data_IF_308065075474
#
_entry.id   IF_308065075474
#
_cell.length_a   1.000
_cell.length_b   1.000
_cell.length_c   1.000
_cell.angle_alpha   90.00
_cell.angle_beta   90.00
_cell.angle_gamma   90.00
#
_symmetry.space_group_name_H-M   'P 1'
#
loop_
_entity.id
_entity.type
_entity.pdbx_description
1 polymer ?
#
# COMPACT_ATOMS: atom_id res chain seq x y z
N UNK A 1 10.25 29.95 -2.00
CA UNK A 1 10.38 30.78 -0.60
C UNK A 1 9.51 31.51 -0.69
N UNK A 2 8.91 32.89 -1.56
CA UNK A 2 8.18 33.63 -1.06
C UNK A 2 6.31 33.58 -1.10
N UNK A 3 6.23 32.19 -1.25
CA UNK A 3 4.95 31.94 -1.73
C UNK A 3 4.21 31.80 -0.26
N UNK A 4 4.32 31.11 0.38
CA UNK A 4 4.07 30.45 1.67
C UNK A 4 3.74 31.56 2.71
N UNK A 5 4.24 32.59 2.61
CA UNK A 5 4.28 33.78 4.14
C UNK A 5 2.84 34.27 4.27
N UNK A 6 1.99 33.77 2.74
CA UNK A 6 0.78 34.79 3.23
C UNK A 6 -0.50 33.66 3.08
N UNK A 7 0.12 32.49 3.74
CA UNK A 7 -1.13 31.06 3.40
C UNK A 7 -1.76 31.28 5.01
N UNK A 8 -2.90 30.88 5.43
CA UNK A 8 -3.60 30.67 6.38
C UNK A 8 -3.69 28.57 6.48
N UNK A 9 -3.36 28.38 7.73
CA UNK A 9 -3.69 26.41 8.13
C UNK A 9 -4.71 26.38 7.11
N UNK A 10 -5.90 26.74 7.08
CA UNK A 10 -6.99 25.85 6.43
C UNK A 10 -6.52 25.99 4.74
N UNK A 11 -5.78 27.27 4.24
CA UNK A 11 -5.94 27.33 2.71
C UNK A 11 -4.85 26.12 2.36
N UNK A 12 -3.62 26.07 3.27
CA UNK A 12 -2.91 25.26 3.15
C UNK A 12 -3.24 23.36 3.04
N UNK A 13 -3.90 23.28 3.83
CA UNK A 13 -4.83 22.12 3.93
C UNK A 13 -5.84 21.65 2.75
N UNK A 14 -6.55 22.93 2.39
CA UNK A 14 -7.17 22.74 0.70
C UNK A 14 -6.34 22.33 -0.21
N UNK A 15 -5.26 23.05 -0.18
CA UNK A 15 -4.42 23.11 -1.40
C UNK A 15 -3.45 22.09 -1.08
N UNK A 16 -3.21 21.08 -0.29
CA UNK A 16 -2.59 19.82 0.08
C UNK A 16 -3.82 18.83 -0.45
N UNK A 17 -4.98 18.58 -0.16
CA UNK A 17 -6.08 18.31 -0.44
C UNK A 17 -6.39 17.82 -2.16
N UNK A 18 -6.00 19.08 -3.14
CA UNK A 18 -6.63 19.40 -4.54
C UNK A 18 -5.44 18.83 -5.49
N UNK A 19 -4.83 17.67 -5.07
CA UNK A 19 -4.38 16.74 -6.34
C UNK A 19 -3.41 17.58 -6.95
N UNK A 20 -2.96 18.68 -7.24
CA UNK A 20 -2.18 19.91 -7.89
C UNK A 20 -1.12 19.54 -7.46
N UNK A 21 -0.03 19.21 -6.19
CA UNK A 21 1.29 19.23 -6.05
C UNK A 21 1.89 18.25 -6.41
N UNK A 22 3.15 18.34 -7.12
CA UNK A 22 4.43 17.73 -7.20
C UNK A 22 4.83 16.92 -5.88
N UNK A 23 5.12 15.55 -5.66
CA UNK A 23 5.67 15.43 -4.77
C UNK A 23 6.56 16.12 -3.27
N UNK A 24 7.31 17.09 -4.40
CA UNK A 24 8.53 18.13 -3.70
C UNK A 24 7.28 18.84 -3.47
N UNK A 25 6.96 20.05 -4.07
CA UNK A 25 5.78 20.94 -3.90
C UNK A 25 4.97 20.52 -2.36
N UNK A 26 4.49 19.29 -2.57
CA UNK A 26 3.61 18.75 -1.11
C UNK A 26 3.90 18.81 -0.21
N UNK A 27 5.57 18.00 0.08
CA UNK A 27 6.81 18.22 1.05
C UNK A 27 6.92 19.58 1.94
N UNK A 28 7.29 20.46 0.80
CA UNK A 28 7.17 21.90 1.31
C UNK A 28 6.10 22.18 2.05
N UNK A 29 5.28 21.92 1.29
CA UNK A 29 3.78 22.67 1.87
C UNK A 29 3.66 22.10 2.99
N UNK A 30 3.27 20.59 2.86
CA UNK A 30 3.03 20.14 4.47
C UNK A 30 4.24 20.47 5.51
N UNK A 31 5.26 20.60 5.34
CA UNK A 31 6.59 20.72 5.90
C UNK A 31 5.65 22.36 6.83
N UNK A 32 5.58 23.83 6.03
CA UNK A 32 5.55 24.71 6.10
C UNK A 32 3.49 24.74 7.51
N UNK A 33 3.16 23.76 6.48
CA UNK A 33 1.54 23.77 7.41
C UNK A 33 2.12 23.02 9.25
N UNK A 34 2.67 21.93 9.23
CA UNK A 34 3.10 21.49 10.31
C UNK A 34 3.64 22.31 11.06
N UNK A 35 4.67 23.26 10.45
CA UNK A 35 5.55 24.43 11.60
C UNK A 35 4.66 25.24 11.71
N UNK A 36 2.91 25.61 11.42
CA UNK A 36 2.90 26.95 11.71
C UNK A 36 1.38 26.23 12.79
N UNK A 37 1.15 24.81 12.66
CA UNK A 37 0.37 24.18 13.64
C UNK A 37 0.91 24.15 14.85
N UNK A 38 2.81 24.01 15.05
CA UNK A 38 2.97 23.63 16.44
C UNK A 38 3.48 25.23 16.77
N UNK A 39 3.62 26.27 15.90
CA UNK A 39 3.55 27.56 16.50
C UNK A 39 2.36 27.64 17.42
N UNK A 40 1.55 27.35 16.81
CA UNK A 40 -0.35 27.65 17.30
C UNK A 40 -0.97 26.78 18.59
N UNK A 41 -0.07 25.64 18.18
CA UNK A 41 -1.10 24.90 19.51
C UNK A 41 0.08 24.30 20.27
N UNK A 42 1.54 24.38 20.28
CA UNK A 42 2.54 23.81 20.90
C UNK A 42 2.79 22.83 20.90
N UNK A 43 2.28 21.37 20.30
CA UNK A 43 2.31 20.12 19.91
C UNK A 43 3.43 19.53 19.27
N UNK A 44 3.61 18.27 19.26
CA UNK A 44 4.43 17.82 18.41
C UNK A 44 3.70 17.31 17.43
N UNK A 45 3.28 17.59 16.17
CA UNK A 45 2.38 17.32 15.31
C UNK A 45 3.16 16.53 14.05
N UNK A 46 4.99 16.61 14.14
CA UNK A 46 5.49 15.91 13.16
C UNK A 46 5.68 13.99 13.35
N UNK A 47 4.50 13.44 14.83
CA UNK A 47 4.77 12.31 14.74
C UNK A 47 2.98 12.00 14.90
N UNK A 48 2.86 10.93 14.07
CA UNK A 48 1.40 9.71 14.38
C UNK A 48 1.68 8.44 14.47
N UNK A 49 1.14 7.69 15.38
CA UNK A 49 0.44 6.43 14.95
C UNK A 49 0.81 5.90 13.94
N UNK A 50 1.53 4.61 14.11
CA UNK A 50 2.12 3.77 12.98
C UNK A 50 1.66 2.90 13.38
N UNK A 51 2.10 1.43 12.45
CA UNK A 51 1.92 0.14 12.17
C UNK A 51 3.24 -0.21 11.89
N UNK A 52 3.96 -1.29 12.47
CA UNK A 52 4.68 -1.81 11.47
C UNK A 52 4.26 -3.36 11.26
N UNK A 53 4.15 -3.44 9.59
CA UNK A 53 3.27 -4.78 9.20
C UNK A 53 4.51 -5.35 8.51
N UNK A 54 4.35 -6.65 8.63
CA UNK A 54 4.97 -7.94 7.55
C UNK A 54 3.72 -8.54 6.99
N UNK A 55 4.53 -8.22 5.20
CA UNK A 55 3.36 -8.66 4.48
C UNK A 55 4.21 -9.80 3.42
N UNK A 56 3.34 -11.23 3.34
CA UNK A 56 3.58 -12.11 2.72
C UNK A 56 2.90 -12.26 1.71
N UNK A 57 3.94 -12.08 0.35
CA UNK A 57 2.48 -13.06 -0.90
C UNK A 57 3.32 -14.72 -0.43
N UNK A 58 1.53 -15.38 -0.95
CA UNK A 58 1.63 -16.55 -0.90
C UNK A 58 2.30 -17.08 -1.98
N UNK A 59 3.81 -17.62 -2.15
CA UNK A 59 4.68 -18.34 -3.51
C UNK A 59 5.59 -19.18 -2.54
N UNK A 60 5.51 -20.31 -3.75
CA UNK A 60 6.53 -21.43 -3.37
C UNK A 60 8.46 -20.72 -2.97
N UNK A 61 8.41 -19.23 -2.78
CA UNK A 61 9.40 -18.59 -3.06
C UNK A 61 9.15 -17.12 -1.64
N UNK A 62 10.59 -17.16 -1.14
CA UNK A 62 9.94 -16.21 -0.08
C UNK A 62 10.05 -14.80 -1.05
N UNK A 63 8.99 -14.37 -0.62
CA UNK A 63 8.20 -12.40 -1.61
C UNK A 63 7.37 -11.77 0.18
N UNK A 64 8.37 -11.13 0.75
CA UNK A 64 8.24 -10.04 2.12
C UNK A 64 8.36 -8.81 1.31
N UNK A 65 7.39 -8.21 2.42
CA UNK A 65 7.73 -6.38 2.81
C UNK A 65 8.00 -6.24 4.45
N UNK A 66 8.26 -5.59 4.87
CA UNK A 66 8.25 -5.13 6.14
C UNK A 66 7.92 -3.55 6.18
N UNK A 67 7.09 -2.94 6.19
CA UNK A 67 6.36 -1.95 6.46
C UNK A 67 5.96 -0.95 7.49
N UNK A 68 6.44 0.12 7.75
CA UNK A 68 6.08 1.18 8.95
C UNK A 68 4.82 2.23 7.82
N UNK A 69 3.42 1.64 8.44
CA UNK A 69 2.18 2.22 7.80
C UNK A 69 1.65 2.88 8.72
N UNK A 70 1.42 4.35 8.56
CA UNK A 70 0.62 5.18 9.89
C UNK A 70 -0.63 4.51 9.66
N UNK A 71 -1.21 4.86 10.83
CA UNK A 71 -2.42 3.58 11.02
C UNK A 71 -3.77 4.87 10.59
N UNK A 72 -4.41 5.89 10.77
CA UNK A 72 -4.90 6.91 10.35
C UNK A 72 -4.61 6.53 8.41
N UNK A 73 -4.41 5.75 7.43
CA UNK A 73 -4.19 5.43 6.24
C UNK A 73 -6.02 4.94 6.36
N UNK A 74 -6.95 4.73 5.09
CA UNK A 74 -7.67 4.38 4.99
C UNK A 74 -7.40 2.79 3.89
N UNK A 75 -8.23 1.81 4.13
CA UNK A 75 -7.62 0.68 3.32
C UNK A 75 -7.91 0.91 2.01
N UNK A 76 -8.01 2.07 0.95
CA UNK A 76 -7.88 2.17 -0.29
C UNK A 76 -6.24 2.69 -0.56
N UNK A 77 -6.15 3.41 0.40
CA UNK A 77 -4.66 4.29 0.49
C UNK A 77 -3.81 2.77 1.01
N UNK A 78 -4.12 2.08 1.59
CA UNK A 78 -3.30 1.20 1.76
C UNK A 78 -3.21 -0.02 0.63
N UNK A 79 -4.06 -0.36 -0.11
CA UNK A 79 -3.99 -0.81 -1.54
C UNK A 79 -2.85 -0.03 -2.16
N UNK A 80 -3.16 0.84 -2.34
CA UNK A 80 -1.95 1.86 -3.17
C UNK A 80 -0.31 1.93 -2.51
N UNK A 81 -0.41 1.75 -1.56
CA UNK A 81 0.94 1.02 -0.58
C UNK A 81 0.92 -0.24 -1.51
N UNK A 82 0.56 -1.33 -1.03
CA UNK A 82 0.49 -2.66 -1.47
C UNK A 82 0.97 -2.57 -3.14
N UNK A 83 0.58 -1.86 -3.72
CA UNK A 83 0.47 -2.04 -5.63
C UNK A 83 1.74 -1.64 -6.06
N UNK A 84 2.43 -0.19 -4.82
CA UNK A 84 4.04 -0.22 -4.98
C UNK A 84 4.85 -0.89 -4.51
N UNK A 85 4.63 -1.35 -3.58
CA UNK A 85 5.53 -2.68 -2.76
C UNK A 85 5.71 -3.70 -3.85
N UNK A 86 4.67 -4.31 -5.06
CA UNK A 86 4.66 -4.94 -5.19
C UNK A 86 5.14 -4.85 -6.77
N UNK A 87 4.88 -3.38 -7.19
CA UNK A 87 4.77 -2.89 -8.56
C UNK A 87 4.06 -3.26 -9.55
N UNK A 88 3.09 -3.61 -8.96
CA UNK A 88 1.66 -3.59 -9.63
C UNK A 88 1.05 -2.27 -9.77
N UNK A 89 -0.14 -2.20 -11.16
CA UNK A 89 -0.77 -1.08 -11.62
C UNK A 89 -2.46 -0.81 -11.29
N UNK A 90 -2.57 -1.42 -10.41
CA UNK A 90 -4.40 -1.41 -10.13
C UNK A 90 -5.16 -1.82 -10.92
N UNK A 91 -4.73 -2.80 -11.61
CA UNK A 91 -5.43 -3.02 -13.05
C UNK A 91 -6.74 -4.02 -12.97
N UNK A 92 -6.94 -5.07 -11.63
CA UNK A 92 -7.39 -5.50 -11.21
C UNK A 92 -7.88 -5.88 -9.91
N UNK A 93 -9.11 -6.59 -9.55
CA UNK A 93 -10.03 -6.22 -8.62
C UNK A 93 -9.62 -6.82 -7.39
N UNK A 94 -9.74 -6.11 -6.17
CA UNK A 94 -8.92 -6.49 -5.06
C UNK A 94 -9.73 -6.50 -3.54
N UNK A 95 -9.65 -7.50 -2.55
CA UNK A 95 -10.20 -7.03 -1.33
C UNK A 95 -9.27 -7.20 -0.46
N UNK A 96 -9.84 -6.88 0.68
CA UNK A 96 -9.28 -7.45 2.13
C UNK A 96 -10.24 -8.26 2.98
N UNK A 97 -9.63 -9.48 3.54
CA UNK A 97 -10.84 -9.98 4.32
C UNK A 97 -9.87 -10.44 5.37
N UNK A 98 -11.00 -9.50 7.00
CA UNK A 98 -10.60 -9.07 7.90
C UNK A 98 -11.23 -9.64 9.15
N UNK A 99 -11.95 -10.97 8.74
CA UNK A 99 -12.18 -12.00 9.51
C UNK A 99 -13.26 -13.24 8.93
N UNK A 100 -12.55 -14.56 9.26
CA UNK A 100 -13.46 -15.82 8.41
C UNK A 100 -14.47 -16.71 9.46
N UNK A 101 -14.99 -17.26 8.68
CA UNK A 101 -16.16 -18.32 9.40
C UNK A 101 -15.70 -19.28 10.12
N UNK A 102 -16.08 -19.96 10.72
CA UNK A 102 -15.57 -21.99 11.49
C UNK A 102 -15.04 -22.31 9.95
N UNK A 103 -15.82 -22.52 8.54
CA UNK A 103 -15.30 -22.94 7.87
C UNK A 103 -14.05 -22.35 7.17
N UNK A 104 -13.33 -21.18 7.34
CA UNK A 104 -11.98 -20.11 7.03
C UNK A 104 -12.76 -19.76 6.01
N UNK A 105 -14.33 -19.68 5.90
CA UNK A 105 -14.81 -18.32 4.43
C UNK A 105 -14.54 -16.74 4.61
N UNK A 106 -14.59 -16.33 3.96
CA UNK A 106 -14.48 -14.90 4.66
C UNK A 106 -16.03 -14.68 5.04
N UNK A 107 -15.69 -13.78 6.37
CA UNK A 107 -17.08 -13.07 7.24
C UNK A 107 -17.53 -11.74 7.31
N UNK A 108 -15.87 -11.04 6.87
CA UNK A 108 -15.97 -9.85 6.66
C UNK A 108 -14.75 -9.46 5.83
N UNK A 109 -15.00 -8.16 4.66
CA UNK A 109 -14.46 -8.11 3.65
C UNK A 109 -14.57 -6.61 3.74
N UNK A 110 -13.22 -5.40 3.42
CA UNK A 110 -13.23 -4.66 2.88
C UNK A 110 -13.05 -4.03 1.61
N UNK A 111 -13.59 -3.96 0.91
CA UNK A 111 -13.52 -3.33 -0.45
C UNK A 111 -13.97 -2.18 -1.42
N UNK A 112 -13.42 -1.43 -2.34
CA UNK A 112 -14.16 -0.47 -3.30
C UNK A 112 -15.05 -0.59 -3.27
N UNK A 113 -15.92 0.91 -3.80
CA UNK A 113 -17.67 0.67 -3.43
C UNK A 113 -18.20 0.51 -4.76
N UNK A 114 -17.04 0.09 -5.95
CA UNK A 114 -17.94 -0.18 -7.32
C UNK A 114 -18.87 -1.35 -7.41
N UNK A 115 -19.16 -2.33 -6.49
CA UNK A 115 -19.63 -3.44 -6.66
C UNK A 115 -20.74 -3.51 -5.18
N UNK A 116 -22.23 -3.16 -5.74
CA UNK A 116 -23.39 -3.51 -4.71
C UNK A 116 -23.64 -4.77 -4.82
N UNK A 117 -22.58 -5.68 -4.56
CA UNK A 117 -22.89 -6.85 -4.69
C UNK A 117 -22.94 -7.41 -2.76
N UNK A 118 -24.24 -6.62 -2.86
CA UNK A 118 -24.55 -8.10 -1.23
C UNK A 118 -24.19 -9.53 -1.18
N UNK A 119 -22.70 -10.04 -0.75
CA UNK A 119 -22.51 -11.39 -0.53
C UNK A 119 -23.67 -11.80 0.70
N UNK A 120 -24.58 -12.98 0.69
CA UNK A 120 -24.97 -12.90 1.52
C UNK A 120 -23.93 -13.68 2.96
N UNK A 121 -24.59 -13.15 4.08
CA UNK A 121 -23.83 -14.13 4.83
C UNK A 121 -22.22 -13.16 5.24
N UNK A 122 -21.99 -12.39 4.69
CA UNK A 122 -20.27 -11.85 4.62
C UNK A 122 -20.85 -9.96 4.69
N UNK A 123 -19.77 -9.61 5.51
CA UNK A 123 -20.17 -8.19 5.78
C UNK A 123 -19.10 -7.30 5.14
N UNK A 124 -19.92 -6.55 4.38
CA UNK A 124 -18.71 -5.75 3.17
C UNK A 124 -18.99 -4.06 3.97
N UNK A 125 -17.42 -3.74 3.58
CA UNK A 125 -17.19 -2.23 4.24
C UNK A 125 -16.56 -1.55 3.53
N UNK A 126 -16.59 -0.07 2.68
CA UNK A 126 -16.30 0.42 2.16
C UNK A 126 -14.39 0.73 2.48
N UNK A 127 -13.43 0.53 0.96
CA UNK A 127 -12.51 0.87 1.83
C UNK A 127 -12.10 2.15 1.86
N UNK A 128 -12.67 3.23 1.60
CA UNK A 128 -12.16 4.58 1.73
C UNK A 128 -12.84 5.41 2.82
N UNK A 129 -13.64 4.03 3.40
CA UNK A 129 -14.58 4.77 4.91
C UNK A 129 -13.82 4.17 6.39
N UNK A 130 -12.90 3.00 6.11
CA UNK A 130 -12.35 2.21 7.05
C UNK A 130 -10.72 2.15 7.24
N UNK A 131 -10.28 2.98 7.91
CA UNK A 131 -8.91 3.10 8.53
C UNK A 131 -8.24 1.61 9.15
N UNK A 132 -6.83 1.47 9.10
CA UNK A 132 -5.72 0.10 9.36
C UNK A 132 -6.11 0.78 11.16
N UNK A 133 -6.18 2.09 11.78
CA UNK A 133 -6.72 1.44 12.94
C UNK A 133 -7.64 0.61 13.70
N UNK A 134 -8.49 1.02 12.55
CA UNK A 134 -10.06 0.42 13.07
C UNK A 134 -10.59 -1.15 13.35
N UNK A 135 -9.17 -1.55 12.14
CA UNK A 135 -8.99 -3.49 12.39
C UNK A 135 -8.38 -3.90 12.60
N UNK A 136 -7.13 -3.81 12.72
CA UNK A 136 -5.71 -3.56 13.14
C UNK A 136 -5.50 -3.55 14.95
N UNK A 137 -6.17 -2.51 15.27
CA UNK A 137 -6.26 -2.92 16.64
C UNK A 137 -6.58 -3.66 17.61
N UNK A 138 -7.34 -4.40 16.77
CA UNK A 138 -8.17 -5.60 17.56
C UNK A 138 -7.91 -6.96 16.58
N UNK A 139 -7.34 -7.03 16.12
CA UNK A 139 -6.76 -8.11 14.71
C UNK A 139 -5.25 -8.21 14.70
N UNK A 140 -3.80 -8.78 14.80
CA UNK A 140 -2.73 -9.53 15.10
C UNK A 140 -2.49 -9.55 13.25
N UNK A 141 -3.58 -9.61 12.19
CA UNK A 141 -3.84 -10.83 10.66
C UNK A 141 -4.91 -10.42 9.98
N UNK A 142 -4.53 -9.81 8.86
CA UNK A 142 -5.71 -9.85 8.03
C UNK A 142 -4.69 -10.39 6.48
N UNK A 143 -6.36 -10.77 5.52
CA UNK A 143 -5.24 -11.29 4.04
C UNK A 143 -5.88 -10.00 3.18
N UNK A 144 -4.74 -9.90 2.17
CA UNK A 144 -5.05 -8.86 1.10
C UNK A 144 -5.00 -9.91 -0.21
N UNK A 145 -6.19 -9.95 -0.74
CA UNK A 145 -6.25 -10.68 -2.41
C UNK A 145 -6.72 -9.42 -3.49
N UNK A 146 -5.43 -9.75 -4.25
CA UNK A 146 -5.45 -8.81 -5.76
C UNK A 146 -5.15 -9.93 -6.82
N UNK A 147 -6.18 -9.17 -7.95
CA UNK A 147 -6.26 -10.33 -9.07
C UNK A 147 -7.01 -11.74 -9.07
N UNK A 148 -8.08 -11.90 -8.67
CA UNK A 148 -8.96 -12.90 -8.29
C UNK A 148 -8.91 -14.03 -9.53
N UNK A 149 -8.49 -13.94 -10.53
CA UNK A 149 -7.81 -14.40 -11.56
C UNK A 149 -6.74 -15.22 -11.62
N UNK A 150 -5.14 -14.01 -11.33
CA UNK A 150 -3.97 -14.49 -10.81
C UNK A 150 -3.89 -15.47 -9.43
N UNK A 151 -5.10 -14.70 -8.21
CA UNK A 151 -4.95 -15.27 -7.14
C UNK A 151 -4.28 -14.61 -6.41
N UNK A 152 -3.25 -13.37 -6.37
CA UNK A 152 -2.56 -12.98 -5.23
C UNK A 152 -2.54 -12.78 -4.19
N UNK A 153 -2.21 -14.17 -3.37
CA UNK A 153 -3.04 -14.30 -1.80
C UNK A 153 -1.72 -13.51 -0.83
N UNK A 154 -1.92 -12.14 -0.14
CA UNK A 154 -0.94 -11.83 0.91
C UNK A 154 -1.24 -11.60 2.62
N UNK A 155 -0.39 -12.55 3.16
CA UNK A 155 -0.82 -12.44 4.94
C UNK A 155 -0.13 -11.16 4.79
N UNK A 156 -0.79 -10.56 5.97
CA UNK A 156 -0.31 -9.14 6.20
C UNK A 156 -0.51 -8.99 8.45
N UNK A 157 0.17 -9.01 8.80
CA UNK A 157 0.82 -9.44 10.21
C UNK A 157 0.89 -8.54 10.78
N UNK A 158 0.60 -7.81 12.01
CA UNK A 158 0.79 -6.63 12.87
C UNK A 158 2.30 -6.93 13.51
N UNK A 159 3.09 -6.42 13.26
CA UNK A 159 4.45 -7.11 14.17
C UNK A 159 4.21 -5.92 16.04
N UNK A 160 4.33 -4.76 15.58
CA UNK A 160 4.41 -3.80 16.70
C UNK A 160 3.24 -2.30 16.34
N UNK A 161 2.84 -1.52 17.10
CA UNK A 161 2.70 -0.24 17.17
C UNK A 161 3.66 0.35 17.62
N UNK A 162 3.50 1.56 16.60
CA UNK A 162 4.89 2.98 16.96
C UNK A 162 4.29 4.36 17.04
N UNK A 163 4.25 4.70 18.82
CA UNK A 163 3.19 5.98 19.19
C UNK A 163 4.01 6.82 18.61
N UNK A 164 5.05 7.03 18.21
CA UNK A 164 6.00 8.31 17.75
C UNK A 164 6.60 8.41 16.39
N UNK A 165 5.61 7.78 15.14
CA UNK A 165 6.83 7.86 14.02
C UNK A 165 6.47 9.20 13.35
N UNK A 166 7.82 9.49 12.95
CA UNK A 166 8.05 10.69 12.46
C UNK A 166 7.71 11.15 10.89
N UNK A 167 7.20 10.26 10.24
CA UNK A 167 7.28 10.40 8.97
C UNK A 167 5.56 10.56 8.56
N UNK A 168 4.84 11.18 7.52
CA UNK A 168 3.62 11.19 7.35
C UNK A 168 3.36 10.23 6.05
N UNK A 169 4.43 9.68 5.72
CA UNK A 169 4.04 8.39 4.80
C UNK A 169 4.76 7.10 5.00
N UNK A 170 4.47 5.96 4.28
CA UNK A 170 4.27 4.70 4.61
C UNK A 170 6.17 4.84 4.10
N UNK A 171 6.67 3.46 5.08
CA UNK A 171 8.15 3.30 4.63
C UNK A 171 8.31 1.48 4.68
N UNK A 172 9.19 1.41 3.60
CA UNK A 172 9.22 -0.07 3.05
C UNK A 172 10.81 0.06 3.76
N UNK A 173 11.46 -0.70 5.05
CA UNK A 173 12.27 -1.31 6.12
C UNK A 173 13.13 -2.36 5.54
N UNK A 174 12.37 -3.49 4.89
CA UNK A 174 13.01 -4.36 4.70
C UNK A 174 12.00 -5.46 3.77
N UNK A 175 12.94 -5.66 2.32
CA UNK A 175 11.75 -6.47 1.50
C UNK A 175 12.87 -7.46 1.33
N UNK A 176 12.28 -8.50 0.92
CA UNK A 176 12.88 -9.72 0.60
C UNK A 176 11.88 -10.40 -1.23
N UNK A 177 13.10 -11.23 -2.18
CA UNK A 177 12.37 -11.30 -3.10
C UNK A 177 11.45 -10.41 -4.12
N UNK A 178 11.53 -10.48 -5.38
CA UNK A 178 11.24 -9.98 -6.61
C UNK A 178 9.57 -10.19 -6.45
N UNK A 179 8.64 -9.58 -6.92
CA UNK A 179 7.21 -9.65 -7.00
C UNK A 179 6.68 -10.15 -8.16
N UNK A 180 5.90 -11.02 -8.83
CA UNK A 180 5.47 -11.25 -9.73
C UNK A 180 4.89 -10.24 -10.95
N UNK A 181 5.13 -10.70 -12.19
CA UNK A 181 4.75 -9.28 -13.08
C UNK A 181 2.87 -9.85 -12.78
N UNK A 182 2.27 -8.69 -13.85
CA UNK A 182 0.96 -8.73 -14.04
C UNK A 182 0.38 -9.42 -14.90
N UNK A 183 -0.56 -10.52 -14.98
CA UNK A 183 -0.87 -11.62 -16.07
C UNK A 183 -0.09 -12.55 -16.37
N UNK A 184 0.69 -12.98 -15.34
CA UNK A 184 1.92 -14.46 -15.41
C UNK A 184 1.12 -15.73 -15.03
N UNK A 185 -0.12 -15.86 -14.69
CA UNK A 185 -1.07 -17.01 -14.29
C UNK A 185 -0.72 -17.49 -13.26
N UNK A 186 -0.84 -16.78 -12.24
CA UNK A 186 -0.47 -17.20 -10.37
C UNK A 186 0.42 -16.98 -9.90
N UNK A 187 0.55 -18.30 -8.82
CA UNK A 187 1.94 -18.51 -8.32
C UNK A 187 2.43 -19.63 -9.34
N UNK A 188 1.99 -20.30 -9.82
CA UNK A 188 2.48 -21.00 -10.38
C UNK A 188 3.07 -21.15 -12.22
N UNK A 189 2.44 -20.31 -12.39
CA UNK A 189 2.92 -19.34 -13.67
C UNK A 189 3.87 -18.25 -13.86
N UNK A 190 4.35 -17.48 -12.39
CA UNK A 190 5.36 -16.56 -12.12
C UNK A 190 6.66 -18.09 -11.81
N UNK A 191 6.18 -19.08 -11.08
CA UNK A 191 7.20 -19.78 -11.18
C UNK A 191 7.88 -20.39 -12.34
N UNK A 192 6.99 -20.97 -12.93
CA UNK A 192 7.24 -21.08 -14.83
C UNK A 192 8.17 -20.26 -15.05
N UNK A 193 7.57 -18.87 -15.28
CA UNK A 193 8.59 -17.83 -16.13
C UNK A 193 10.33 -17.49 -15.14
N UNK A 194 9.92 -17.40 -14.01
CA UNK A 194 11.21 -17.26 -13.03
C UNK A 194 12.44 -18.54 -13.53
N UNK A 195 11.87 -19.71 -13.81
CA UNK A 195 12.06 -21.13 -14.55
C UNK A 195 12.93 -21.19 -15.79
N UNK A 196 12.24 -20.84 -16.54
CA UNK A 196 12.53 -20.07 -17.74
C UNK A 196 13.65 -19.12 -17.71
N UNK A 197 13.54 -18.20 -16.77
CA UNK A 197 14.44 -16.86 -17.12
C UNK A 197 16.00 -17.36 -16.86
N UNK A 198 16.04 -18.49 -16.13
CA UNK A 198 16.99 -18.94 -15.06
C UNK A 198 17.44 -20.24 -16.36
N UNK A 199 17.27 -20.72 -17.25
CA UNK A 199 17.78 -21.23 -17.91
C UNK A 199 17.51 -20.42 -19.41
N UNK A 200 18.89 -19.85 -20.10
CA UNK A 200 18.98 -19.15 -21.70
C UNK A 200 19.10 -20.30 -22.64
N UNK A 201 19.34 -21.97 -22.26
CA UNK A 201 18.73 -22.60 -23.05
C UNK A 201 17.77 -23.12 -23.34
N UNK A 202 16.64 -22.80 -22.53
CA UNK A 202 15.22 -22.85 -22.36
C UNK A 202 14.48 -22.74 -23.77
N UNK A 203 13.54 -23.65 -24.57
CA UNK A 203 13.19 -23.04 -25.72
C UNK A 203 12.57 -21.75 -26.28
N UNK A 204 11.78 -21.52 -24.91
CA UNK A 204 10.69 -20.53 -24.48
C UNK A 204 11.36 -19.05 -24.08
N UNK A 205 12.82 -19.33 -23.51
CA UNK A 205 13.29 -18.15 -22.88
C UNK A 205 13.32 -16.82 -23.49
N UNK A 206 13.24 -16.97 -24.92
CA UNK A 206 13.39 -15.43 -25.68
C UNK A 206 12.24 -15.23 -25.59
N UNK A 207 11.47 -15.86 -25.90
CA UNK A 207 10.12 -15.60 -25.88
C UNK A 207 9.57 -14.71 -24.65
N UNK A 208 9.51 -15.05 -23.49
CA UNK A 208 9.54 -15.56 -22.35
C UNK A 208 10.35 -13.89 -22.08
N UNK A 209 11.57 -13.89 -22.11
CA UNK A 209 12.41 -12.84 -21.74
C UNK A 209 11.60 -11.22 -22.63
N UNK A 210 11.51 -11.67 -23.82
CA UNK A 210 10.76 -10.30 -24.36
C UNK A 210 9.19 -10.23 -23.52
N UNK A 211 8.24 -10.64 -23.69
CA UNK A 211 6.95 -10.59 -22.30
C UNK A 211 7.38 -9.89 -20.93
N UNK A 212 8.21 -10.34 -20.27
CA UNK A 212 8.89 -9.63 -19.29
C UNK A 212 9.21 -8.48 -19.37
N UNK A 213 9.89 -8.08 -20.76
CA UNK A 213 10.56 -6.62 -20.46
C UNK A 213 8.93 -5.56 -21.46
N UNK A 214 8.05 -6.40 -21.71
CA UNK A 214 6.89 -5.64 -21.87
C UNK A 214 5.83 -4.73 -21.22
N UNK A 215 6.05 -5.91 -20.10
CA UNK A 215 4.98 -5.58 -18.88
C UNK A 215 5.63 -4.81 -17.97
N UNK A 216 6.68 -3.99 -18.23
CA UNK A 216 7.34 -2.85 -17.54
C UNK A 216 7.74 -3.21 -16.19
N UNK A 217 7.53 -4.57 -15.87
CA UNK A 217 7.52 -5.51 -14.48
C UNK A 217 9.83 -4.97 -13.91
N UNK A 218 9.68 -4.46 -12.96
CA UNK A 218 11.26 -4.47 -12.20
C UNK A 218 11.17 -4.91 -11.41
N UNK A 219 12.66 -5.57 -11.06
CA UNK A 219 13.63 -6.14 -10.07
C UNK A 219 13.47 -4.99 -8.61
N UNK A 220 13.19 -6.07 -7.51
CA UNK A 220 13.01 -5.17 -6.25
C UNK A 220 13.84 -4.31 -6.42
N UNK A 221 13.28 -2.81 -5.78
CA UNK A 221 14.82 -1.70 -5.39
C UNK A 221 13.46 -1.15 -4.28
N UNK A 222 14.08 -1.37 -3.13
CA UNK A 222 13.65 -0.77 -1.90
C UNK A 222 13.48 1.27 -1.95
N UNK A 223 14.79 1.37 -2.42
CA UNK A 223 15.02 3.03 -2.76
C UNK A 223 13.84 3.40 -3.49
N UNK A 224 13.33 2.59 -4.68
CA UNK A 224 12.33 3.50 -5.30
C UNK A 224 11.00 3.11 -4.67
N UNK A 225 10.74 1.86 -3.87
CA UNK A 225 9.14 1.64 -3.12
C UNK A 225 9.33 3.70 -2.60
N UNK A 226 10.62 3.52 -1.36
CA UNK A 226 10.50 4.91 -0.95
C UNK A 226 10.16 5.76 -1.49
N UNK A 227 10.87 6.20 -2.66
CA UNK A 227 10.55 7.47 -3.51
C UNK A 227 8.80 7.47 -3.59
N UNK A 228 8.09 6.67 -4.14
CA UNK A 228 6.71 6.42 -4.21
C UNK A 228 6.18 6.50 -3.36
N UNK A 229 6.18 6.08 -2.47
CA UNK A 229 5.60 6.39 -0.52
C UNK A 229 5.11 7.51 -0.41
N UNK A 230 6.25 8.59 -0.84
CA UNK A 230 5.90 10.21 -0.49
C UNK A 230 4.81 10.41 -1.46
N UNK A 231 4.20 10.07 -2.70
CA UNK A 231 3.50 10.62 -3.35
C UNK A 231 2.12 9.73 -2.69
N UNK A 232 1.66 8.95 -1.91
CA UNK A 232 0.59 8.54 -1.38
C UNK A 232 0.02 9.18 -0.18
N UNK A 233 1.05 9.38 0.80
CA UNK A 233 1.00 10.56 1.12
C UNK A 233 0.10 11.95 1.65
N UNK A 234 -0.36 12.63 0.00
CA UNK A 234 -1.07 13.42 -0.95
C UNK A 234 -2.41 13.22 0.03
N UNK A 235 -2.78 12.52 0.03
CA UNK A 235 -4.45 12.31 1.07
C UNK A 235 -4.35 12.63 2.46
N UNK A 236 -3.53 12.66 2.80
CA UNK A 236 -3.26 12.16 4.33
C UNK A 236 -2.70 13.63 4.82
N UNK A 237 -3.81 14.52 5.31
CA UNK A 237 -3.43 15.60 5.95
C UNK A 237 -3.81 15.27 7.45
N UNK A 238 -3.26 15.62 8.73
CA UNK A 238 -3.79 15.51 10.07
C UNK A 238 -4.65 16.52 10.45
N UNK A 239 -5.90 15.81 10.51
CA UNK A 239 -6.73 16.35 10.85
C UNK A 239 -6.77 16.73 12.41
N UNK A 240 -6.92 18.44 12.66
CA UNK A 240 -6.96 18.71 13.83
C UNK A 240 -8.27 18.53 14.93
#
# INVERSE_FOLDING_TARGET
MQFLGKWNIHSIQLWLNDDVLSGRDYLLAYQALVGQLQERYGENIRSCRALELEVSLDLHVPCKRRLIVPDDLNFYQFHNVLQECFGWKDCHLHQFVTAVDADGCPAEIIQPDWEEETIPEVRVQNSTEVTLRDVLDSREQIVYEYDFGDGWTHTISLCRIIEDYKEPYPHCILAVGDAPMEDCGGPDGFEYVRNVLKDPAHPEHREISEWVRSTWWKPLDVKRINCLFKDIHRKRIPFL
#
